data_IF_584544319702
#
_entry.id   IF_584544319702
#
_cell.length_a   1.000
_cell.length_b   1.000
_cell.length_c   1.000
_cell.angle_alpha   90.00
_cell.angle_beta   90.00
_cell.angle_gamma   90.00
#
_symmetry.space_group_name_H-M   'P 1'
#
loop_
_entity.id
_entity.type
_entity.pdbx_description
1 polymer ?
#
# COMPACT_ATOMS: atom_id res chain seq x y z
N UNK A 1 -7.38 13.71 -16.65
CA UNK A 1 -8.13 13.30 -18.33
C UNK A 1 -8.05 11.20 -17.89
N UNK A 2 -7.04 10.83 -18.27
CA UNK A 2 -6.68 9.53 -18.04
C UNK A 2 -7.77 8.85 -17.45
N UNK A 3 -7.43 9.71 -16.01
CA UNK A 3 -7.89 8.85 -14.40
C UNK A 3 -9.25 8.74 -14.90
N UNK A 4 -10.02 9.78 -15.07
CA UNK A 4 -11.46 9.83 -15.79
C UNK A 4 -11.81 9.01 -16.54
N UNK A 5 -11.03 9.01 -17.94
CA UNK A 5 -11.68 7.74 -18.33
C UNK A 5 -11.23 6.61 -18.08
N UNK A 6 -10.29 6.23 -17.52
CA UNK A 6 -10.25 4.66 -16.59
C UNK A 6 -11.49 4.82 -15.88
N UNK A 7 -12.06 5.38 -15.27
CA UNK A 7 -13.22 5.62 -14.37
C UNK A 7 -14.50 5.27 -14.74
N UNK A 8 -14.62 6.27 -15.98
CA UNK A 8 -15.87 5.46 -17.16
C UNK A 8 -15.88 4.34 -17.63
N UNK A 9 -14.54 3.78 -18.43
CA UNK A 9 -14.23 2.54 -18.81
C UNK A 9 -14.45 1.85 -17.66
N UNK A 10 -14.04 1.46 -16.33
CA UNK A 10 -14.80 0.78 -15.03
C UNK A 10 -15.85 0.97 -14.91
N UNK A 11 -17.02 2.01 -14.79
CA UNK A 11 -18.31 2.05 -14.58
C UNK A 11 -19.11 0.97 -15.66
N UNK A 12 -18.55 0.95 -16.86
CA UNK A 12 -19.10 0.41 -17.71
C UNK A 12 -18.96 -0.80 -18.11
N UNK A 13 -17.73 -1.33 -17.72
CA UNK A 13 -17.50 -3.06 -17.70
C UNK A 13 -17.83 -3.56 -16.50
N UNK A 14 -18.33 -2.74 -15.29
CA UNK A 14 -18.65 -3.12 -14.08
C UNK A 14 -16.56 -3.94 -13.61
N UNK A 15 -16.04 -3.32 -13.89
CA UNK A 15 -14.30 -3.66 -13.36
C UNK A 15 -13.92 -3.22 -11.93
N UNK A 16 -13.39 -4.59 -11.45
CA UNK A 16 -13.27 -4.23 -9.87
C UNK A 16 -11.52 -3.59 -9.98
N UNK A 17 -10.88 -2.92 -9.00
CA UNK A 17 -10.10 -2.44 -9.47
C UNK A 17 -9.48 -2.48 -7.94
N UNK A 18 -8.20 -3.07 -7.43
CA UNK A 18 -7.71 -2.68 -6.23
C UNK A 18 -6.21 -2.10 -6.15
N UNK A 19 -5.38 -1.21 -5.57
CA UNK A 19 -4.68 -0.61 -5.46
C UNK A 19 -3.87 -0.56 -4.38
N UNK A 20 -2.58 -1.15 -3.98
CA UNK A 20 -2.01 -1.65 -2.35
C UNK A 20 -0.96 -0.54 -3.01
N UNK A 21 -0.85 0.44 -1.98
CA UNK A 21 0.15 1.46 -1.85
C UNK A 21 1.17 1.02 -0.59
N UNK A 22 2.04 0.61 -0.61
CA UNK A 22 2.84 0.25 0.51
C UNK A 22 4.55 0.90 -0.06
N UNK A 23 5.47 1.02 1.09
CA UNK A 23 6.63 1.70 0.97
C UNK A 23 7.09 2.17 2.55
N UNK A 24 8.30 2.41 2.40
CA UNK A 24 8.85 3.12 4.08
C UNK A 24 8.09 4.63 4.31
N UNK A 25 8.11 4.30 5.07
CA UNK A 25 7.28 5.74 6.22
C UNK A 25 8.17 7.26 5.47
N UNK A 26 7.22 8.26 5.30
CA UNK A 26 7.67 9.25 4.08
C UNK A 26 7.38 8.98 2.77
N UNK A 27 7.92 7.56 2.18
CA UNK A 27 8.01 7.78 1.32
C UNK A 27 6.91 8.66 0.07
N UNK A 28 5.51 9.03 0.80
CA UNK A 28 4.90 9.69 -0.27
C UNK A 28 3.32 8.98 -0.06
N UNK A 29 3.07 7.76 -0.03
CA UNK A 29 1.98 7.01 0.02
C UNK A 29 0.53 8.02 -0.06
N UNK A 30 0.56 8.73 1.01
CA UNK A 30 -1.19 9.24 1.01
C UNK A 30 -1.20 10.42 -0.20
N UNK A 31 0.32 10.68 -0.45
CA UNK A 31 -0.01 12.01 -1.75
C UNK A 31 -0.14 11.23 -2.87
N UNK A 32 0.63 9.96 -3.50
CA UNK A 32 0.44 8.90 -4.05
C UNK A 32 -1.16 8.93 -4.66
N UNK A 33 -1.70 8.15 -3.55
CA UNK A 33 -3.35 7.91 -3.50
C UNK A 33 -4.15 9.23 -3.68
N UNK A 34 -4.00 10.39 -3.00
CA UNK A 34 -4.38 11.36 -3.33
C UNK A 34 -4.43 12.12 -4.83
N UNK A 35 -3.00 11.78 -5.36
CA UNK A 35 -3.17 12.57 -6.87
C UNK A 35 -3.90 11.23 -7.99
N UNK A 36 -3.70 9.83 -7.63
CA UNK A 36 -4.49 8.83 -8.22
C UNK A 36 -6.27 9.40 -7.98
N UNK A 37 -6.92 9.50 -7.00
CA UNK A 37 -8.44 9.56 -6.64
C UNK A 37 -8.60 11.21 -7.03
N UNK A 38 -7.78 11.88 -6.97
CA UNK A 38 -8.41 13.81 -7.16
C UNK A 38 -9.74 14.29 -8.15
N UNK A 39 -9.33 13.57 -9.05
CA UNK A 39 -10.36 13.41 -10.45
C UNK A 39 -11.13 12.70 -10.63
N UNK A 40 -11.67 11.48 -9.49
CA UNK A 40 -12.77 10.72 -9.96
C UNK A 40 -13.47 10.57 -8.96
N UNK A 41 -14.71 10.10 -9.75
CA UNK A 41 -16.18 10.17 -8.42
C UNK A 41 -15.84 9.83 -6.88
N UNK A 42 -15.83 10.26 -6.05
CA UNK A 42 -15.14 9.71 -4.60
C UNK A 42 -16.62 8.42 -4.29
N UNK A 43 -17.46 8.53 -4.95
CA UNK A 43 -18.76 7.47 -4.66
C UNK A 43 -18.29 6.12 -5.11
N UNK A 44 -17.55 5.92 -5.99
CA UNK A 44 -17.11 4.62 -6.69
C UNK A 44 -15.44 4.55 -6.53
N UNK A 45 -14.83 6.06 -6.29
CA UNK A 45 -13.38 5.43 -5.63
C UNK A 45 -12.54 5.92 -4.41
N UNK A 46 -12.58 4.46 -3.41
CA UNK A 46 -12.91 5.30 -2.45
C UNK A 46 -11.28 4.71 -1.39
N UNK A 47 -10.47 5.03 -0.34
CA UNK A 47 -9.29 4.70 -0.17
C UNK A 47 -9.81 4.39 1.50
N UNK A 48 -8.89 3.47 1.73
CA UNK A 48 -9.45 2.03 2.70
C UNK A 48 -7.64 2.81 3.59
N UNK A 49 -7.35 2.95 4.88
CA UNK A 49 -6.40 3.24 5.78
C UNK A 49 -7.11 2.72 6.88
N UNK A 50 -6.74 1.52 7.04
CA UNK A 50 -7.37 0.63 8.43
C UNK A 50 -6.48 0.94 9.40
N UNK A 51 -6.98 1.29 10.94
CA UNK A 51 -6.51 1.65 12.68
C UNK A 51 -5.97 0.08 12.90
N UNK A 52 -5.33 0.17 13.82
CA UNK A 52 -4.87 -0.64 14.48
C UNK A 52 -5.87 -1.82 14.59
N UNK A 53 -5.54 -3.19 14.28
CA UNK A 53 -6.85 -3.99 14.26
C UNK A 53 -7.15 -4.27 16.39
N UNK A 54 -8.37 -3.83 16.05
CA UNK A 54 -9.43 -4.52 17.67
C UNK A 54 -8.93 -5.85 18.00
N UNK A 55 -9.13 -6.05 19.46
CA UNK A 55 -9.08 -7.37 19.97
C UNK A 55 -9.84 -8.76 19.28
N UNK A 56 -11.04 -7.77 18.88
CA UNK A 56 -11.88 -9.13 17.66
C UNK A 56 -11.22 -9.60 16.52
N UNK A 57 -10.60 -8.37 16.34
CA UNK A 57 -10.11 -8.52 14.73
C UNK A 57 -8.29 -9.33 14.74
N UNK A 58 -8.01 -9.09 15.70
CA UNK A 58 -6.89 -9.98 16.69
C UNK A 58 -7.36 -11.14 16.33
N UNK A 59 -8.42 -12.15 16.73
CA UNK A 59 -8.41 -13.29 17.26
C UNK A 59 -9.69 -13.77 15.80
N UNK A 60 -9.02 -13.05 14.27
CA UNK A 60 -10.00 -13.19 13.36
C UNK A 60 -8.89 -13.73 12.48
N UNK A 61 -9.37 -14.43 11.56
CA UNK A 61 -8.14 -14.62 9.97
C UNK A 61 -8.04 -13.38 9.79
N UNK A 62 -6.33 -13.36 9.27
CA UNK A 62 -5.60 -11.92 9.14
C UNK A 62 -6.05 -10.62 8.46
N UNK A 63 -6.38 -11.95 7.08
CA UNK A 63 -7.19 -11.19 5.81
C UNK A 63 -8.57 -10.86 5.79
N UNK A 64 -9.10 -11.11 7.06
CA UNK A 64 -10.75 -10.89 7.34
C UNK A 64 -10.98 -9.35 7.23
N UNK A 65 -10.36 -8.61 7.75
CA UNK A 65 -10.77 -7.01 7.71
C UNK A 65 -10.18 -6.23 6.50
N UNK A 66 -9.21 -7.16 5.75
CA UNK A 66 -8.69 -6.48 4.36
C UNK A 66 -10.21 -6.88 2.84
N UNK A 67 -10.11 -8.45 3.31
CA UNK A 67 -11.69 -8.91 2.33
C UNK A 67 -12.48 -8.09 2.34
N UNK A 68 -13.11 -7.65 3.68
CA UNK A 68 -13.91 -7.03 4.00
C UNK A 68 -14.16 -5.63 3.17
N UNK A 69 -12.99 -5.36 2.87
CA UNK A 69 -12.85 -3.99 1.93
C UNK A 69 -12.40 -4.35 0.85
N UNK A 70 -12.89 -5.29 0.09
CA UNK A 70 -12.70 -5.34 -1.48
C UNK A 70 -13.56 -4.68 -2.14
N UNK A 71 -13.26 -4.37 -3.61
CA UNK A 71 -14.61 -3.45 -4.45
C UNK A 71 -15.92 -4.49 -5.00
N UNK A 72 -16.81 -4.06 -4.57
CA UNK A 72 -18.07 -4.01 -5.64
C UNK A 72 -17.98 -3.72 -7.10
N UNK A 73 -18.64 -4.37 -8.16
CA UNK A 73 -18.41 -4.03 -9.63
C UNK A 73 -18.31 -2.31 -9.88
N UNK A 74 -17.87 -2.32 -10.26
CA UNK A 74 -17.66 -0.99 -10.75
C UNK A 74 -16.69 0.23 -9.63
N UNK A 75 -16.35 -0.33 -8.78
CA UNK A 75 -15.66 0.04 -7.78
C UNK A 75 -13.92 0.32 -7.82
N UNK A 76 -13.16 1.29 -7.49
CA UNK A 76 -12.29 1.94 -7.24
C UNK A 76 -11.44 1.88 -5.99
N UNK A 77 -10.58 1.03 -5.63
CA UNK A 77 -10.37 0.86 -4.00
C UNK A 77 -8.40 1.30 -3.75
N UNK A 78 -8.31 2.13 -3.00
CA UNK A 78 -6.82 2.00 -2.72
C UNK A 78 -6.31 1.62 -1.39
N UNK A 79 -5.71 1.14 -1.18
CA UNK A 79 -4.96 0.65 0.18
C UNK A 79 -3.85 1.82 0.81
N UNK A 80 -4.09 2.23 2.15
CA UNK A 80 -3.10 3.00 2.31
C UNK A 80 -2.62 2.32 3.61
N UNK A 81 -1.74 1.55 3.43
CA UNK A 81 -1.11 0.47 3.77
C UNK A 81 -2.23 -0.59 3.63
N UNK A 82 -1.41 -2.23 3.78
CA UNK A 82 -2.58 -3.14 3.24
C UNK A 82 -2.18 -4.84 3.97
N UNK A 83 -2.72 -5.54 4.34
CA UNK A 83 -1.95 -6.84 4.57
C UNK A 83 -1.15 -7.15 4.39
N UNK A 84 -0.21 -6.03 3.95
CA UNK A 84 1.62 -6.20 3.82
C UNK A 84 2.02 -5.42 4.77
N UNK A 85 1.24 -4.53 6.14
CA UNK A 85 2.17 -4.93 7.44
C UNK A 85 2.72 -5.75 7.58
N UNK A 86 2.12 -7.03 7.77
CA UNK A 86 2.63 -7.66 8.18
C UNK A 86 4.11 -8.43 8.04
N UNK A 87 4.12 -8.26 6.92
CA UNK A 87 5.56 -8.48 6.04
C UNK A 87 6.55 -7.08 6.34
N UNK A 88 6.10 -6.18 6.86
CA UNK A 88 6.88 -4.79 7.02
C UNK A 88 6.95 -4.66 8.60
N UNK A 89 6.10 -3.75 8.83
CA UNK A 89 5.91 -2.77 10.15
C UNK A 89 6.04 -3.46 11.42
N UNK A 90 4.72 -4.78 10.97
CA UNK A 90 5.12 -5.54 12.30
C UNK A 90 6.18 -6.45 12.43
N UNK A 91 6.87 -7.71 11.89
CA UNK A 91 7.88 -8.35 12.30
C UNK A 91 8.93 -6.88 12.58
N UNK A 92 9.43 -5.84 12.20
CA UNK A 92 10.35 -5.14 12.28
C UNK A 92 10.26 -4.63 13.67
N UNK A 93 8.90 -4.25 13.94
CA UNK A 93 8.54 -3.77 15.41
C UNK A 93 8.26 -4.64 16.64
N UNK A 94 8.24 -6.04 16.12
CA UNK A 94 7.69 -6.82 17.25
C UNK A 94 6.38 -7.10 17.00
N UNK A 95 5.34 -6.24 16.38
CA UNK A 95 3.65 -6.67 16.71
C UNK A 95 3.44 -8.00 15.92
N UNK A 96 4.01 -8.83 15.70
CA UNK A 96 3.53 -10.18 15.27
C UNK A 96 4.76 -11.06 15.85
N UNK A 97 4.57 -12.51 15.83
CA UNK A 97 5.03 -12.88 15.85
C UNK A 97 6.08 -14.08 14.78
N UNK A 98 7.38 -14.58 14.88
CA UNK A 98 7.84 -14.93 13.50
C UNK A 98 6.96 -16.01 12.59
N UNK A 99 6.23 -16.99 13.50
CA UNK A 99 5.51 -17.92 13.22
C UNK A 99 4.54 -17.15 12.26
N UNK A 100 3.41 -16.36 12.95
CA UNK A 100 2.60 -15.13 11.63
C UNK A 100 3.45 -14.53 10.46
N UNK A 101 4.25 -14.30 10.85
CA UNK A 101 4.98 -13.81 9.46
C UNK A 101 5.54 -14.71 8.46
N UNK A 102 5.85 -16.16 8.73
CA UNK A 102 5.74 -16.83 7.94
C UNK A 102 4.72 -17.65 6.96
N UNK A 103 4.05 -18.05 7.99
CA UNK A 103 1.81 -17.81 7.26
C UNK A 103 1.77 -16.92 6.49
N UNK A 104 1.94 -15.50 7.22
CA UNK A 104 1.66 -14.46 6.18
C UNK A 104 2.25 -14.33 4.56
N UNK A 105 3.29 -14.96 4.58
CA UNK A 105 4.77 -14.97 3.23
C UNK A 105 3.95 -16.13 3.03
N UNK A 106 3.83 -17.17 3.15
CA UNK A 106 3.17 -18.36 2.59
C UNK A 106 1.49 -18.14 1.92
N UNK A 107 0.61 -17.24 2.48
CA UNK A 107 -0.78 -17.27 2.50
C UNK A 107 -1.15 -15.96 1.76
N UNK A 108 -0.87 -15.16 1.62
CA UNK A 108 -0.62 -13.89 0.98
C UNK A 108 -0.50 -14.10 -0.53
N UNK A 109 0.32 -14.70 -1.44
CA UNK A 109 -0.16 -15.36 -2.76
C UNK A 109 -1.25 -15.58 -3.07
N UNK A 110 -1.66 -16.93 -2.20
CA UNK A 110 -3.04 -17.56 -2.19
C UNK A 110 -4.53 -16.45 -2.14
N UNK A 111 -4.09 -15.90 -1.23
CA UNK A 111 -5.10 -14.72 -1.28
C UNK A 111 -5.17 -13.86 -2.33
N UNK A 112 -3.69 -13.25 -2.74
CA UNK A 112 -3.80 -12.30 -4.29
C UNK A 112 -4.59 -13.21 -5.86
N UNK A 113 -3.87 -14.45 -5.39
CA UNK A 113 -4.56 -15.38 -6.12
C UNK A 113 -6.02 -15.43 -7.17
N UNK A 114 -6.59 -15.60 -5.41
CA UNK A 114 -8.20 -15.89 -5.28
C UNK A 114 -8.82 -14.43 -5.62
N UNK A 115 -8.29 -13.32 -5.22
CA UNK A 115 -8.66 -11.90 -6.21
C UNK A 115 -8.77 -11.66 -7.57
N UNK A 116 -7.51 -12.02 -7.88
CA UNK A 116 -6.95 -11.75 -9.33
C UNK A 116 -7.95 -13.18 -10.19
N UNK A 117 -8.05 -14.22 -9.87
CA UNK A 117 -9.06 -15.28 -10.28
C UNK A 117 -10.62 -14.97 -10.38
N UNK A 118 -10.93 -13.91 -9.34
CA UNK A 118 -12.21 -13.90 -9.16
C UNK A 118 -12.42 -12.25 -10.11
N UNK A 119 -11.46 -11.76 -10.57
CA UNK A 119 -11.57 -10.63 -11.61
C UNK A 119 -11.42 -9.47 -11.35
N UNK A 120 -10.86 -9.66 -9.89
CA UNK A 120 -10.59 -8.21 -9.18
C UNK A 120 -8.89 -7.35 -9.97
N UNK A 121 -8.70 -6.40 -10.69
CA UNK A 121 -7.59 -5.62 -11.27
C UNK A 121 -6.53 -5.66 -9.80
N UNK A 122 -5.36 -5.86 -9.69
CA UNK A 122 -4.87 -6.40 -8.01
C UNK A 122 -3.61 -5.47 -8.51
N UNK A 123 -3.10 -3.79 -8.55
CA UNK A 123 -1.70 -3.17 -8.33
C UNK A 123 -1.25 -3.57 -7.20
N UNK A 124 -0.10 -3.80 -7.21
CA UNK A 124 0.48 -3.78 -6.00
C UNK A 124 1.86 -2.78 -6.41
N UNK A 125 1.90 -1.60 -5.29
CA UNK A 125 3.04 -0.26 -5.48
C UNK A 125 3.56 -0.41 -4.61
N UNK A 126 5.25 -0.70 -4.74
CA UNK A 126 6.14 -0.01 -3.30
C UNK A 126 6.35 0.99 -3.88
N UNK A 127 6.47 2.56 -3.05
CA UNK A 127 7.22 3.72 -2.92
C UNK A 127 8.57 3.54 -2.87
N UNK A 128 9.76 3.31 -3.49
CA UNK A 128 10.93 3.37 -3.08
C UNK A 128 11.85 5.07 -2.63
N UNK A 129 11.90 4.93 -1.41
CA UNK A 129 12.70 6.07 -1.00
C UNK A 129 13.69 6.08 -0.23
N UNK A 130 14.79 6.58 -0.95
CA UNK A 130 16.19 6.88 -0.49
C UNK A 130 16.19 6.96 1.16
N UNK A 131 17.32 6.63 1.67
CA UNK A 131 17.39 6.88 3.27
C UNK A 131 18.04 8.62 3.69
N UNK A 132 18.46 9.07 2.75
CA UNK A 132 18.81 10.77 2.84
C UNK A 132 17.58 11.53 2.83
N UNK A 133 16.50 10.81 1.55
CA UNK A 133 15.36 11.82 1.42
C UNK A 133 14.26 11.14 2.45
N UNK A 134 14.22 10.56 2.91
CA UNK A 134 13.47 10.07 4.31
C UNK A 134 13.89 10.84 4.94
N UNK A 135 15.09 11.06 5.96
CA UNK A 135 15.51 11.54 6.70
C UNK A 135 14.96 13.08 6.52
N UNK A 136 15.25 13.69 5.23
CA UNK A 136 14.89 15.22 5.06
C UNK A 136 13.60 15.23 4.97
N UNK A 137 12.76 14.10 5.05
CA UNK A 137 11.12 14.30 4.84
C UNK A 137 10.81 14.72 6.43
N UNK A 138 11.19 13.66 7.55
CA UNK A 138 11.03 13.56 8.69
C UNK A 138 11.74 14.92 9.54
N UNK A 139 12.42 15.77 9.16
CA UNK A 139 12.84 16.93 9.57
C UNK A 139 11.81 18.03 9.09
N UNK A 140 11.70 17.82 7.68
CA UNK A 140 10.77 18.91 7.16
C UNK A 140 9.40 18.63 7.87
N UNK A 141 8.65 17.24 8.24
CA UNK A 141 7.79 17.21 9.12
C UNK A 141 7.56 17.62 10.47
N UNK A 142 8.71 17.30 11.16
CA UNK A 142 9.07 17.86 12.50
C UNK A 142 8.86 19.16 12.49
N UNK A 143 9.21 20.30 11.71
CA UNK A 143 9.59 21.36 11.51
C UNK A 143 8.06 22.02 10.88
N UNK A 144 6.92 21.29 10.42
CA UNK A 144 5.97 21.98 9.94
C UNK A 144 4.85 21.82 10.73
N UNK A 145 3.89 23.14 11.18
CA UNK A 145 3.32 23.20 12.02
C UNK A 145 1.51 22.80 11.08
N UNK A 146 1.52 22.22 10.09
CA UNK A 146 0.80 21.34 9.15
C UNK A 146 1.19 19.65 9.26
N UNK A 147 1.69 19.67 9.47
CA UNK A 147 2.56 18.34 8.84
C UNK A 147 2.89 17.81 10.42
N UNK A 148 3.46 18.02 11.28
CA UNK A 148 4.04 17.63 12.57
C UNK A 148 2.97 16.08 13.26
N UNK A 149 1.70 16.55 13.31
CA UNK A 149 0.62 14.97 13.45
C UNK A 149 1.10 14.19 12.37
N UNK A 150 2.11 14.12 11.64
CA UNK A 150 2.69 12.89 10.46
C UNK A 150 3.58 12.17 11.13
N UNK A 151 3.97 12.67 12.07
CA UNK A 151 5.61 12.13 12.77
C UNK A 151 5.19 11.79 14.35
N UNK A 152 5.54 9.83 13.96
CA UNK A 152 5.24 9.45 15.06
C UNK A 152 6.10 8.90 15.58
N UNK A 153 5.75 8.50 17.01
CA UNK A 153 6.95 7.53 17.58
C UNK A 153 7.61 6.41 17.01
N UNK A 154 6.57 5.58 16.17
CA UNK A 154 7.11 4.29 15.06
C UNK A 154 7.61 5.23 13.81
N UNK A 155 7.52 6.18 13.55
CA UNK A 155 8.52 6.70 12.14
C UNK A 155 9.63 7.19 13.23
N UNK A 156 9.85 7.55 14.87
CA UNK A 156 11.43 7.82 15.41
C UNK A 156 12.08 6.39 15.19
N UNK A 157 11.47 5.56 16.13
CA UNK A 157 11.93 4.22 16.18
C UNK A 157 12.28 3.53 15.23
N UNK A 158 11.46 3.72 13.86
CA UNK A 158 11.60 3.16 12.31
C UNK A 158 13.19 3.98 12.14
N UNK A 159 13.68 4.75 12.29
CA UNK A 159 15.58 5.41 11.81
C UNK A 159 16.39 4.47 12.26
N UNK A 160 15.97 3.92 13.67
CA UNK A 160 17.53 3.31 13.67
C UNK A 160 17.15 1.30 12.86
N UNK A 161 15.82 1.17 12.16
CA UNK A 161 16.11 0.18 11.96
C UNK A 161 15.62 0.35 10.14
N UNK A 162 16.69 0.90 9.42
CA UNK A 162 16.77 1.05 7.93
C UNK A 162 16.73 -0.74 7.25
N UNK A 163 18.05 -1.15 8.13
CA UNK A 163 18.64 -2.83 7.53
C UNK A 163 17.23 -3.63 7.56
N UNK A 164 16.74 -3.78 8.87
CA UNK A 164 15.43 -4.38 9.17
C UNK A 164 14.63 -4.30 8.42
N UNK A 165 14.03 -3.43 8.14
CA UNK A 165 13.20 -2.75 6.69
C UNK A 165 13.55 -3.04 5.40
N UNK A 166 15.19 -3.45 4.93
CA UNK A 166 15.19 -3.99 4.12
C UNK A 166 15.16 -4.92 3.73
N UNK A 167 15.49 -5.70 4.66
CA UNK A 167 15.85 -7.15 4.57
C UNK A 167 14.02 -8.00 4.24
N UNK A 168 13.27 -7.04 5.40
CA UNK A 168 12.08 -7.22 5.43
C UNK A 168 10.90 -7.31 3.49
N UNK A 169 11.58 -5.77 3.07
CA UNK A 169 11.30 -5.80 1.76
C UNK A 169 11.77 -6.95 0.66
N UNK A 170 13.16 -6.69 1.24
CA UNK A 170 13.35 -7.89 -0.07
C UNK A 170 12.80 -9.39 0.26
N UNK A 171 12.68 -10.36 1.22
CA UNK A 171 11.82 -11.07 1.52
C UNK A 171 10.12 -11.28 0.93
N UNK A 172 9.68 -9.90 1.45
CA UNK A 172 8.53 -10.06 1.07
C UNK A 172 8.21 -9.82 -0.89
N UNK A 173 9.10 -9.02 -1.33
CA UNK A 173 9.39 -9.20 -2.84
C UNK A 173 9.54 -10.75 -3.19
N UNK A 174 10.41 -11.13 -2.49
CA UNK A 174 11.28 -12.81 -2.88
C UNK A 174 9.89 -13.57 -3.21
N UNK A 175 9.18 -13.52 -1.91
CA UNK A 175 7.97 -14.47 -1.58
C UNK A 175 6.71 -13.81 -1.86
N UNK A 176 6.45 -12.77 -2.20
CA UNK A 176 4.98 -12.26 -2.91
C UNK A 176 5.12 -11.66 -4.58
N UNK A 177 5.83 -11.48 -4.94
CA UNK A 177 6.27 -11.23 -6.69
C UNK A 177 5.50 -12.56 -7.40
N UNK A 178 4.29 -12.14 -7.69
CA UNK A 178 3.73 -13.43 -8.57
C UNK A 178 3.37 -12.95 -10.15
N UNK A 179 2.98 -13.49 -10.60
CA UNK A 179 2.41 -13.49 -12.11
C UNK A 179 0.94 -13.28 -11.68
N UNK A 180 0.11 -13.71 -11.29
CA UNK A 180 -0.68 -13.00 -11.15
C UNK A 180 -1.35 -11.61 -10.02
N UNK A 181 0.33 -11.15 -9.16
CA UNK A 181 0.18 -9.82 -8.25
C UNK A 181 1.80 -9.48 -8.17
N UNK A 182 2.41 -9.24 -9.55
CA UNK A 182 3.55 -8.74 -9.37
C UNK A 182 3.54 -6.73 -8.39
N UNK A 183 4.70 -7.33 -7.91
CA UNK A 183 4.64 -5.76 -7.30
C UNK A 183 5.83 -5.05 -8.10
N UNK A 184 5.50 -3.49 -8.16
CA UNK A 184 5.70 -2.29 -8.80
C UNK A 184 6.58 -1.75 -8.07
N UNK A 185 8.01 -1.75 -8.52
CA UNK A 185 8.54 -1.09 -7.77
C UNK A 185 9.00 0.58 -8.20
N UNK A 186 8.00 1.75 -7.51
CA UNK A 186 8.29 3.37 -8.16
C UNK A 186 9.34 3.62 -7.27
N UNK A 187 10.25 4.39 -7.86
CA UNK A 187 11.54 5.53 -7.00
C UNK A 187 10.72 6.91 -6.52
N UNK A 188 10.67 7.30 -5.53
CA UNK A 188 9.84 8.28 -4.61
C UNK A 188 10.86 9.31 -4.31
N UNK A 189 11.88 9.48 -4.34
CA UNK A 189 12.60 10.59 -3.87
C UNK A 189 11.67 12.05 -4.08
N UNK A 190 11.70 11.78 -5.78
CA UNK A 190 10.94 13.39 -6.68
C UNK A 190 9.90 12.35 -6.38
N UNK A 191 8.88 13.40 -5.58
CA UNK A 191 7.19 13.12 -5.30
C UNK A 191 6.33 13.14 -6.43
N UNK A 192 6.60 14.01 -7.41
CA UNK A 192 5.95 14.62 -8.87
C UNK A 192 5.89 13.43 -9.86
N UNK A 193 7.03 12.69 -10.41
CA UNK A 193 7.75 11.58 -10.66
C UNK A 193 6.72 10.41 -10.10
N UNK A 194 7.18 10.30 -9.12
CA UNK A 194 6.30 8.71 -8.58
C UNK A 194 5.30 8.97 -8.53
N UNK A 195 4.25 9.99 -8.92
CA UNK A 195 2.98 10.09 -8.89
C UNK A 195 2.48 10.06 -10.65
N UNK A 196 3.20 10.65 -11.08
CA UNK A 196 3.04 10.02 -13.04
C UNK A 196 3.22 8.73 -12.82
N UNK A 197 4.40 7.92 -12.80
CA UNK A 197 4.95 7.17 -12.86
C UNK A 197 3.72 5.73 -12.55
N UNK A 198 3.28 6.11 -11.15
CA UNK A 198 1.89 5.38 -10.67
C UNK A 198 1.21 4.93 -11.61
N UNK A 199 0.14 6.70 -12.30
CA UNK A 199 -0.59 7.04 -12.70
C UNK A 199 -0.26 6.02 -14.41
N UNK A 200 0.49 6.01 -14.81
CA UNK A 200 1.14 5.55 -16.16
C UNK A 200 1.21 4.16 -15.93
N UNK A 201 1.28 3.15 -14.47
CA UNK A 201 1.43 2.32 -14.49
C UNK A 201 -0.16 1.62 -14.22
N UNK A 202 -0.88 2.33 -13.16
CA UNK A 202 -2.24 1.69 -13.68
C UNK A 202 -3.01 1.94 -14.75
N UNK A 203 -2.63 2.86 -15.68
CA UNK A 203 -3.43 3.25 -17.01
C UNK A 203 -2.64 2.20 -18.13
N UNK A 204 -1.69 1.62 -18.08
CA UNK A 204 -0.87 0.35 -18.65
C UNK A 204 -1.39 -0.76 -18.84
N UNK A 205 -2.06 -1.00 -17.56
CA UNK A 205 -2.62 -2.79 -17.80
C UNK A 205 -3.80 -2.71 -17.45
#
# INVERSE_FOLDING_TARGET
>A
IELVKLQEWQQTTKSRIVVVFEGRDAAGKGGTINAVRENMNPRSARNVALPKPSDTERGQWYFQRYAAQMPTAGEFVTFDRSWYNRAGVEPVMGFCTPAQHEEFLEEAPNFEKMLASDGIHLFKIWLDIGRTMQLKRFHERRHSPLRHWKFSPIDIAGLTKWEDYSAMRDLMFKRTHTKAAPWTVVRSNDKRRARLETIRHILSR
#
